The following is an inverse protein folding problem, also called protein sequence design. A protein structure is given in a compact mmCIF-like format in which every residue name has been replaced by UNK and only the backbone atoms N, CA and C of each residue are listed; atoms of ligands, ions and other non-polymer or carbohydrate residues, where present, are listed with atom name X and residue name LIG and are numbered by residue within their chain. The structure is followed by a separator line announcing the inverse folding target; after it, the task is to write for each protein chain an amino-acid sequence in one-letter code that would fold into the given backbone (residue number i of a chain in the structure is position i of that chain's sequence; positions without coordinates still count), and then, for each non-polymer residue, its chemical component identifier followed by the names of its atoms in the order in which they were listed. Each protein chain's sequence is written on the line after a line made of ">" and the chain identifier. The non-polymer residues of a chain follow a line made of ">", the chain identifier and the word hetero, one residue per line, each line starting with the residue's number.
data_IF_786966873652
#
_entry.id   IF_786966873652
#
_cell.length_a   1.000
_cell.length_b   1.000
_cell.length_c   1.000
_cell.angle_alpha   90.00
_cell.angle_beta   90.00
_cell.angle_gamma   90.00
#
_symmetry.space_group_name_H-M   'P 1'
#
loop_
_entity.id
_entity.type
_entity.pdbx_description
1 polymer ?
#
# COMPACT_ATOMS: atom_id res chain seq x y z
N UNK A 1 -29.12 25.22 -9.48
CA UNK A 1 -28.44 25.16 -8.64
C UNK A 1 -27.26 24.82 -9.36
N UNK A 2 -26.10 25.51 -9.50
CA UNK A 2 -25.03 24.99 -10.45
C UNK A 2 -24.25 24.05 -9.63
N UNK A 3 -24.57 22.84 -10.12
CA UNK A 3 -23.66 21.37 -9.38
C UNK A 3 -21.78 22.11 -9.72
N UNK A 4 -21.85 22.55 -8.94
CA UNK A 4 -19.46 22.81 -9.21
C UNK A 4 -19.09 21.94 -9.11
N UNK A 5 -18.68 21.05 -10.59
CA UNK A 5 -17.69 21.00 -11.12
C UNK A 5 -16.20 21.16 -10.48
N UNK A 6 -15.62 20.29 -9.62
CA UNK A 6 -14.28 20.61 -8.71
C UNK A 6 -13.36 20.91 -9.76
N UNK A 7 -12.58 22.30 -9.65
CA UNK A 7 -11.84 22.11 -10.64
C UNK A 7 -10.61 21.13 -10.61
N UNK A 8 -9.88 21.25 -11.57
CA UNK A 8 -8.86 19.97 -11.58
C UNK A 8 -7.80 20.16 -10.10
N UNK A 9 -7.48 21.34 -10.13
CA UNK A 9 -6.25 21.45 -8.75
C UNK A 9 -6.92 21.39 -7.85
N UNK A 10 -8.33 21.67 -7.66
CA UNK A 10 -9.07 21.36 -6.13
C UNK A 10 -8.90 19.55 -5.82
N UNK A 11 -9.27 19.09 -6.89
CA UNK A 11 -8.74 17.29 -6.83
C UNK A 11 -7.72 17.01 -6.75
N UNK A 12 -6.70 17.83 -7.16
CA UNK A 12 -5.55 17.26 -6.66
C UNK A 12 -4.57 17.63 -5.06
N UNK A 13 -5.38 18.87 -4.72
CA UNK A 13 -5.09 19.27 -3.56
C UNK A 13 -6.08 18.01 -2.58
N UNK A 14 -7.11 17.56 -2.91
CA UNK A 14 -7.94 17.02 -1.66
C UNK A 14 -6.90 15.64 -1.73
N UNK A 15 -6.05 15.67 -2.93
CA UNK A 15 -5.70 14.20 -3.02
C UNK A 15 -4.49 13.70 -2.17
N UNK A 16 -3.37 15.26 -2.31
CA UNK A 16 -2.24 15.65 -1.27
C UNK A 16 -2.33 15.22 0.05
N UNK A 17 -4.49 15.72 0.45
CA UNK A 17 -4.25 15.55 1.71
C UNK A 17 -4.67 14.45 2.04
N UNK A 18 -5.31 13.74 1.22
CA UNK A 18 -5.73 12.09 1.42
C UNK A 18 -4.08 11.60 1.29
N UNK A 19 -3.45 11.68 0.80
CA UNK A 19 -2.24 11.16 0.67
C UNK A 19 -1.32 11.31 2.50
N UNK A 20 -0.74 12.28 3.01
CA UNK A 20 -0.88 13.02 4.04
C UNK A 20 -1.64 12.38 5.20
N UNK A 21 -2.66 12.20 4.78
CA UNK A 21 -3.84 11.56 6.56
C UNK A 21 -3.88 9.87 6.26
N UNK A 22 -3.24 9.34 5.00
CA UNK A 22 -3.38 8.16 4.71
C UNK A 22 -1.81 7.64 5.61
N UNK A 23 -0.64 8.26 5.10
CA UNK A 23 0.69 8.22 5.79
C UNK A 23 0.93 8.27 6.99
N UNK A 24 0.53 8.62 7.86
CA UNK A 24 -0.14 9.48 9.32
C UNK A 24 -0.91 8.23 9.93
N UNK A 25 -2.23 8.05 9.00
CA UNK A 25 -2.72 7.33 9.76
C UNK A 25 -1.69 5.14 10.23
N UNK A 26 -1.20 5.33 8.68
CA UNK A 26 -0.42 4.08 8.63
C UNK A 26 0.64 4.01 9.32
N UNK A 27 1.46 4.53 9.57
CA UNK A 27 2.56 5.01 10.47
C UNK A 27 2.25 5.11 11.64
N UNK A 28 1.03 5.80 12.35
CA UNK A 28 0.61 5.85 13.70
C UNK A 28 -0.04 3.95 14.34
N UNK A 29 -0.29 3.28 13.00
CA UNK A 29 -0.91 2.16 13.40
C UNK A 29 -2.48 2.77 14.05
N UNK A 30 -2.73 3.67 13.52
CA UNK A 30 -4.19 4.74 13.94
C UNK A 30 -5.14 3.39 12.73
N UNK A 31 -5.43 2.13 13.31
CA UNK A 31 -6.45 1.70 12.31
C UNK A 31 -8.18 2.30 11.72
N UNK A 32 -8.49 3.19 12.42
CA UNK A 32 -10.16 3.54 12.07
C UNK A 32 -9.60 4.82 11.72
N UNK A 33 -9.16 5.66 11.41
CA UNK A 33 -8.47 6.65 10.92
C UNK A 33 -8.10 6.38 9.43
N UNK A 34 -7.65 5.20 9.44
CA UNK A 34 -7.22 4.35 8.22
C UNK A 34 -8.40 4.33 6.99
N UNK A 35 -9.31 3.22 8.04
CA UNK A 35 -10.01 2.52 7.48
C UNK A 35 -10.97 3.23 6.85
N UNK A 36 -11.22 4.58 7.79
CA UNK A 36 -12.41 5.81 7.39
C UNK A 36 -11.81 6.33 6.13
N UNK A 37 -10.96 6.59 5.44
CA UNK A 37 -10.41 6.86 4.29
C UNK A 37 -11.27 6.00 3.02
N UNK A 38 -11.49 4.76 2.79
CA UNK A 38 -11.98 3.86 2.30
C UNK A 38 -13.18 3.98 2.38
N UNK A 39 -14.16 3.39 1.36
CA UNK A 39 -15.81 3.16 1.51
C UNK A 39 -15.63 1.86 2.24
N UNK A 40 -16.89 1.66 2.59
CA UNK A 40 -17.39 0.59 3.66
C UNK A 40 -17.01 -0.85 2.99
N UNK A 41 -17.09 -1.12 1.61
CA UNK A 41 -15.97 -2.16 1.19
C UNK A 41 -15.25 -2.26 0.27
N UNK A 42 -14.18 -0.89 1.33
CA UNK A 42 -12.74 -0.42 0.04
C UNK A 42 -11.93 -1.63 0.41
N UNK A 43 -10.91 -1.79 -0.42
CA UNK A 43 -9.83 -2.98 -0.36
C UNK A 43 -8.49 -2.07 -0.10
N UNK A 44 -7.67 -2.64 0.62
CA UNK A 44 -6.54 -2.49 0.80
C UNK A 44 -5.93 -3.87 0.28
N UNK A 45 -5.28 -3.71 -0.87
CA UNK A 45 -4.38 -4.52 -1.79
C UNK A 45 -2.75 -4.01 -1.44
N UNK A 46 -2.41 -4.83 0.04
CA UNK A 46 -1.09 -4.96 0.52
C UNK A 46 -0.14 -6.03 -0.13
N UNK A 47 1.08 -5.18 -1.06
CA UNK A 47 2.10 -6.18 -1.38
C UNK A 47 2.41 -7.46 -0.73
N UNK A 48 2.54 -7.22 0.36
CA UNK A 48 3.13 -8.35 1.07
C UNK A 48 1.89 -9.54 1.54
N UNK A 49 0.84 -8.84 2.61
CA UNK A 49 -0.31 -9.65 3.10
C UNK A 49 -1.57 -10.05 1.93
N UNK A 50 -1.46 -8.93 0.68
CA UNK A 50 -2.75 -9.29 0.34
C UNK A 50 -3.35 -8.35 0.52
N UNK A 51 -4.92 -8.61 -0.26
CA UNK A 51 -6.30 -7.90 0.22
C UNK A 51 -6.60 -7.84 1.05
N UNK A 52 -7.22 -6.87 1.72
CA UNK A 52 -8.02 -6.42 3.07
C UNK A 52 -9.19 -5.97 2.91
N UNK A 53 -10.10 -6.49 2.79
CA UNK A 53 -11.78 -5.95 2.30
C UNK A 53 -12.80 -5.57 3.50
N UNK A 54 -13.14 -4.58 3.27
CA UNK A 54 -14.05 -3.43 4.34
C UNK A 54 -13.07 -3.35 5.64
N UNK A 55 -13.46 -2.13 6.60
CA UNK A 55 -13.17 -1.47 7.59
C UNK A 55 -12.68 -2.51 8.41
N UNK A 56 -13.02 -3.36 9.11
CA UNK A 56 -12.48 -4.69 10.47
C UNK A 56 -11.44 -5.65 9.54
N UNK A 57 -11.31 -5.44 8.29
CA UNK A 57 -9.87 -6.05 8.06
C UNK A 57 -8.96 -5.26 7.63
N UNK A 58 -9.26 -4.08 6.99
CA UNK A 58 -8.18 -3.08 6.70
C UNK A 58 -7.40 -2.44 8.14
N UNK A 59 -8.35 -2.78 9.34
CA UNK A 59 -7.82 -2.57 10.69
C UNK A 59 -6.71 -3.47 11.14
N UNK A 60 -7.56 -4.80 11.06
CA UNK A 60 -6.51 -5.84 11.27
C UNK A 60 -5.18 -6.58 10.58
N UNK A 61 -5.48 -6.02 9.27
CA UNK A 61 -4.08 -5.96 8.20
C UNK A 61 -2.86 -4.64 8.90
N UNK A 62 -3.63 -3.58 9.31
CA UNK A 62 -2.56 -2.30 9.91
C UNK A 62 -1.95 -3.31 11.35
N UNK A 63 -2.70 -3.51 12.07
CA UNK A 63 -2.19 -4.22 13.15
C UNK A 63 -0.94 -4.95 13.04
N UNK A 64 -1.02 -5.97 11.84
CA UNK A 64 0.33 -6.67 11.55
C UNK A 64 1.49 -6.58 10.84
N UNK A 65 1.39 -4.45 10.47
CA UNK A 65 2.74 -4.07 10.72
C UNK A 65 3.23 -3.96 11.81
N UNK A 66 2.73 -3.71 13.05
CA UNK A 66 3.68 -3.91 14.21
C UNK A 66 4.47 -4.96 14.88
N UNK A 67 3.38 -6.37 14.15
CA UNK A 67 4.44 -7.70 14.55
C UNK A 67 5.45 -7.54 13.57
N UNK A 68 6.01 -7.06 12.77
CA UNK A 68 7.05 -7.54 11.62
C UNK A 68 8.48 -6.12 12.41
N UNK A 69 7.60 -5.37 12.56
CA UNK A 69 8.05 -3.36 12.61
C UNK A 69 8.09 -2.33 13.62
N UNK A 70 8.45 -1.43 14.11
CA UNK A 70 8.56 0.01 14.64
C UNK A 70 9.24 0.86 13.74
N UNK A 71 9.03 1.96 15.02
CA UNK A 71 9.69 3.07 13.75
C UNK A 71 9.48 3.57 12.28
N UNK A 72 8.18 3.26 12.07
CA UNK A 72 7.67 3.26 10.77
C UNK A 72 7.75 4.60 10.13
N UNK A 73 8.38 5.16 8.73
CA UNK A 73 8.06 6.35 7.84
C UNK A 73 7.64 5.89 6.85
N UNK A 74 6.89 6.68 6.51
CA UNK A 74 6.30 6.97 5.25
C UNK A 74 5.89 8.24 4.29
N UNK A 75 6.39 8.51 3.38
CA UNK A 75 6.30 9.93 2.43
C UNK A 75 5.56 9.44 1.18
N UNK A 76 5.05 9.95 1.02
CA UNK A 76 4.21 10.19 -0.21
C UNK A 76 4.73 11.68 -1.35
N UNK A 77 4.93 11.63 -2.87
CA UNK A 77 5.29 12.55 -3.41
C UNK A 77 4.81 12.31 -5.28
N UNK A 78 5.09 13.19 -5.90
CA UNK A 78 4.98 13.26 -6.99
C UNK A 78 3.31 12.65 -7.47
N UNK A 79 2.34 13.12 -6.87
CA UNK A 79 0.99 12.62 -7.16
C UNK A 79 0.06 13.03 -8.36
N UNK A 80 -0.23 12.15 -8.98
CA UNK A 80 -1.05 12.60 -10.11
C UNK A 80 -2.39 11.82 -10.11
N UNK A 81 -3.18 12.48 -11.06
CA UNK A 81 -4.74 12.15 -10.93
C UNK A 81 -5.11 12.21 -12.24
N UNK A 82 -5.97 10.81 -12.48
CA UNK A 82 -6.47 10.74 -14.21
C UNK A 82 -7.85 10.33 -14.13
N UNK A 83 -8.77 10.93 -13.64
CA UNK A 83 -10.57 10.51 -13.56
C UNK A 83 -10.61 10.08 -12.30
N UNK A 84 -10.82 8.99 -11.82
CA UNK A 84 -11.28 8.45 -10.47
C UNK A 84 -10.42 7.77 -10.22
N UNK A 85 -8.75 7.65 -10.59
CA UNK A 85 -7.10 7.26 -10.25
C UNK A 85 -6.39 7.88 -10.11
N UNK A 86 -6.01 7.83 -8.98
CA UNK A 86 -4.36 8.53 -8.48
C UNK A 86 -3.48 7.58 -8.43
N UNK A 87 -2.33 8.24 -8.57
CA UNK A 87 -0.99 7.77 -7.82
C UNK A 87 -0.20 8.24 -7.44
N UNK A 88 0.86 7.74 -6.39
CA UNK A 88 1.59 8.49 -5.98
C UNK A 88 3.26 7.76 -5.84
N UNK A 89 4.39 8.19 -5.69
CA UNK A 89 5.31 7.77 -5.71
C UNK A 89 5.56 7.47 -4.07
N UNK A 90 6.59 7.10 -3.60
CA UNK A 90 6.56 7.09 -2.05
C UNK A 90 7.96 6.44 -1.23
N UNK A 91 8.50 7.02 -0.42
CA UNK A 91 9.40 6.22 0.69
C UNK A 91 8.85 5.58 1.70
N UNK A 92 9.35 3.97 1.79
CA UNK A 92 8.90 3.54 2.90
C UNK A 92 10.10 3.11 3.96
N UNK A 93 10.03 3.42 5.11
CA UNK A 93 10.90 2.41 5.68
C UNK A 93 10.55 1.84 7.59
N UNK A 94 10.89 1.16 7.56
CA UNK A 94 10.83 0.55 9.26
C UNK A 94 11.79 -0.10 10.09
N UNK A 95 11.96 -0.10 11.41
CA UNK A 95 12.86 -0.89 12.06
C UNK A 95 12.23 -2.65 11.95
N UNK A 96 13.40 -3.70 11.72
CA UNK A 96 12.79 -4.54 11.34
C UNK A 96 12.95 -5.29 13.19
N UNK A 97 11.72 -5.95 13.23
CA UNK A 97 12.09 -7.19 14.65
C UNK A 97 11.86 -8.38 14.70
N UNK A 98 12.58 -8.41 13.28
CA UNK A 98 12.71 -9.79 13.31
C UNK A 98 14.25 -9.98 14.30
N UNK A 99 14.61 -10.92 14.18
CA UNK A 99 15.81 -11.23 15.57
C UNK A 99 17.10 -11.32 14.65
N UNK A 100 16.74 -11.86 13.30
CA UNK A 100 17.97 -12.20 12.02
C UNK A 100 18.36 -10.35 11.80
N UNK A 101 17.79 -10.00 11.85
CA UNK A 101 17.71 -8.44 10.91
C UNK A 101 18.32 -7.69 12.35
N UNK A 102 18.60 -7.76 13.56
CA UNK A 102 18.81 -7.29 14.35
C UNK A 102 18.69 -5.74 14.57
N UNK A 103 17.32 -5.23 14.46
CA UNK A 103 17.08 -4.20 14.60
C UNK A 103 17.61 -3.04 13.20
N UNK A 104 18.00 -3.83 11.90
CA UNK A 104 18.38 -3.06 11.12
C UNK A 104 16.80 -2.18 10.40
N UNK A 105 17.22 -0.84 9.86
CA UNK A 105 16.44 -0.27 8.98
C UNK A 105 16.59 -0.34 7.71
N UNK A 106 14.95 -0.99 7.24
CA UNK A 106 14.73 -1.89 6.36
C UNK A 106 13.87 -0.47 5.04
N UNK A 107 14.44 -0.02 3.96
CA UNK A 107 14.01 0.79 2.64
C UNK A 107 13.56 0.12 1.78
N UNK A 108 12.71 1.02 1.32
CA UNK A 108 12.88 0.76 -0.22
C UNK A 108 11.27 1.83 -0.47
N UNK A 109 11.23 2.20 -1.70
CA UNK A 109 10.17 2.91 -2.49
C UNK A 109 9.24 2.28 -3.74
N UNK A 110 8.13 2.72 -3.79
CA UNK A 110 7.24 2.34 -4.52
C UNK A 110 6.51 3.41 -4.95
N UNK A 111 5.10 2.84 -5.84
CA UNK A 111 3.74 3.28 -6.41
C UNK A 111 3.07 2.99 -5.50
N UNK A 112 2.55 3.90 -5.25
CA UNK A 112 0.69 3.44 -5.08
C UNK A 112 -0.20 3.95 -5.87
N UNK A 113 -1.58 2.58 -6.05
CA UNK A 113 -2.47 3.38 -7.05
C UNK A 113 -3.61 3.61 -6.66
N UNK A 114 -4.56 4.03 -6.06
CA UNK A 114 -5.71 4.80 -5.69
C UNK A 114 -6.99 4.92 -6.61
N UNK A 115 -7.58 3.79 -6.22
CA UNK A 115 -9.29 3.81 -7.35
C UNK A 115 -10.23 4.52 -6.19
N UNK A 116 -10.88 5.41 -7.09
CA UNK A 116 -11.62 6.32 -5.89
C UNK A 116 -12.96 6.11 -6.10
N UNK A 117 -14.01 5.62 -5.17
CA UNK A 117 -15.34 6.21 -5.27
C UNK A 117 -16.13 7.54 -4.32
N UNK A 118 -16.07 8.06 -5.44
CA UNK A 118 -16.42 9.77 -4.67
C UNK A 118 -15.43 10.37 -4.30
N UNK A 119 -15.12 10.50 -3.07
CA UNK A 119 -14.49 11.05 -2.25
C UNK A 119 -13.29 10.09 -1.14
N UNK A 120 -13.94 8.58 -1.35
CA UNK A 120 -13.26 7.75 -0.47
C UNK A 120 -12.46 6.66 -1.44
N UNK A 121 -11.40 5.72 -1.03
CA UNK A 121 -10.59 4.73 -1.07
C UNK A 121 -11.68 3.72 -1.40
N UNK A 122 -11.84 3.27 -3.02
CA UNK A 122 -12.40 1.88 -3.37
C UNK A 122 -11.43 0.85 -3.11
N UNK A 123 -10.16 1.15 -3.74
CA UNK A 123 -9.10 -0.16 -3.71
C UNK A 123 -7.66 0.89 -3.53
N UNK A 124 -7.41 0.31 -3.04
CA UNK A 124 -5.48 0.97 -2.62
C UNK A 124 -4.56 -0.26 -3.25
N UNK A 125 -3.74 0.09 -3.94
CA UNK A 125 -2.72 -1.29 -4.06
C UNK A 125 -1.48 -0.69 -4.59
N UNK A 126 -0.49 -1.15 -4.34
CA UNK A 126 0.76 -0.94 -4.81
C UNK A 126 1.96 -1.59 -4.98
N UNK A 127 3.24 -1.58 -5.60
CA UNK A 127 4.06 -1.94 -6.34
C UNK A 127 5.55 -1.92 -5.16
N UNK A 128 6.34 -2.70 -4.83
CA UNK A 128 7.46 -1.96 -4.64
C UNK A 128 8.75 -3.44 -5.17
N UNK A 129 10.28 -3.17 -4.32
CA UNK A 129 11.07 -4.68 -4.71
C UNK A 129 10.41 -5.33 -3.28
N UNK A 130 9.73 -6.34 -3.22
CA UNK A 130 10.09 -7.61 -2.29
C UNK A 130 10.86 -7.77 -1.84
N UNK A 131 11.67 -8.50 -2.73
CA UNK A 131 13.37 -8.99 -2.74
C UNK A 131 14.17 -8.08 -2.19
N UNK A 132 13.84 -6.99 -2.04
CA UNK A 132 15.17 -5.83 -1.97
C UNK A 132 14.46 -5.75 0.10
N UNK A 133 13.30 -5.74 0.07
CA UNK A 133 12.86 -5.76 1.30
C UNK A 133 12.62 -6.79 2.07
N UNK A 134 12.47 -7.85 1.98
CA UNK A 134 13.15 -9.41 2.45
C UNK A 134 14.24 -9.60 2.97
N UNK A 135 15.82 -9.03 1.51
CA UNK A 135 16.98 -9.06 2.04
C UNK A 135 17.14 -8.61 3.15
N UNK A 136 16.84 -7.09 2.84
CA UNK A 136 17.16 -6.42 4.13
C UNK A 136 16.94 -6.20 6.13
N UNK A 137 15.62 -8.06 5.80
CA UNK A 137 15.46 -8.45 6.97
C UNK A 137 15.96 -9.94 6.97
N UNK A 138 17.61 -10.04 6.92
CA UNK A 138 18.10 -11.25 6.59
C UNK A 138 17.14 -12.10 6.65
N UNK A 139 16.11 -12.73 5.26
CA UNK A 139 15.88 -13.58 5.13
C UNK A 139 16.28 -14.58 4.29
N UNK A 140 16.48 -15.83 4.63
CA UNK A 140 17.68 -17.16 3.62
C UNK A 140 17.19 -16.72 2.08
N UNK A 141 18.48 -16.73 1.26
CA UNK A 141 17.80 -16.55 -0.29
C UNK A 141 17.03 -17.37 -0.96
N UNK A 142 17.07 -18.91 -0.34
CA UNK A 142 15.96 -19.78 -0.48
C UNK A 142 14.40 -19.18 -0.47
N UNK A 143 14.74 -18.78 1.13
CA UNK A 143 13.04 -18.56 1.10
C UNK A 143 12.71 -17.10 0.64
N UNK A 144 13.70 -15.92 -0.13
CA UNK A 144 13.31 -14.60 -0.48
C UNK A 144 12.47 -15.39 -2.19
N UNK A 145 13.50 -16.68 -2.68
CA UNK A 145 13.43 -16.97 -3.66
C UNK A 145 12.15 -17.90 -4.31
N UNK A 146 11.43 -18.44 -2.66
CA UNK A 146 10.28 -19.68 -2.77
C UNK A 146 9.45 -18.11 -2.72
N UNK A 147 9.53 -16.83 -1.91
CA UNK A 147 8.20 -16.06 -1.80
C UNK A 147 7.85 -15.50 -3.17
N UNK A 148 8.99 -14.82 -3.72
CA UNK A 148 8.72 -14.61 -5.41
C UNK A 148 8.32 -15.23 -6.51
N UNK A 149 8.43 -16.52 -6.28
CA UNK A 149 7.95 -17.55 -6.91
C UNK A 149 6.28 -17.93 -6.64
N UNK A 150 6.05 -17.90 -5.44
CA UNK A 150 4.76 -17.62 -4.70
C UNK A 150 3.72 -16.66 -5.59
N UNK A 151 4.58 -15.34 -5.58
CA UNK A 151 3.84 -14.78 -6.35
C UNK A 151 3.83 -14.51 -7.97
N UNK A 152 4.81 -14.95 -8.40
CA UNK A 152 4.88 -15.10 -10.00
C UNK A 152 3.46 -16.09 -10.21
N UNK A 153 3.67 -17.17 -9.31
CA UNK A 153 2.39 -17.95 -9.71
C UNK A 153 1.14 -17.49 -9.30
N UNK A 154 0.99 -16.93 -8.59
CA UNK A 154 -0.35 -16.02 -8.27
C UNK A 154 -0.69 -15.06 -9.58
N UNK A 155 0.57 -14.16 -10.24
CA UNK A 155 0.05 -13.22 -11.05
C UNK A 155 -0.31 -13.98 -12.00
N UNK A 156 0.31 -15.29 -12.64
CA UNK A 156 -0.17 -15.64 -13.82
C UNK A 156 -1.40 -16.20 -13.80
N UNK A 157 -1.84 -17.31 -12.64
CA UNK A 157 -3.79 -17.58 -12.12
C UNK A 157 -4.31 -16.69 -12.85
N UNK A 158 -3.93 -15.17 -12.68
CA UNK A 158 -5.32 -13.99 -12.83
C UNK A 158 -5.61 -13.73 -14.49
N UNK A 159 -6.73 -13.77 -14.78
CA UNK A 159 -7.50 -13.46 -16.00
C UNK A 159 -6.72 -12.94 -17.21
N UNK A 160 -6.90 -11.77 -16.53
CA UNK A 160 -5.91 -10.77 -17.57
C UNK A 160 -4.27 -10.94 -18.17
N UNK A 161 -3.71 -11.94 -17.59
CA UNK A 161 -2.37 -12.72 -17.64
C UNK A 161 -2.31 -13.75 -18.80
N UNK A 162 -3.49 -14.11 -19.20
CA UNK A 162 -3.67 -15.51 -19.72
C UNK A 162 -2.91 -15.23 -20.75
N UNK A 163 -2.88 -14.08 -21.84
CA UNK A 163 -2.45 -14.09 -23.34
C UNK A 163 -0.41 -14.15 -22.75
N UNK A 164 0.26 -13.35 -21.39
CA UNK A 164 1.48 -13.57 -21.02
C UNK A 164 1.95 -14.17 -20.47
N UNK A 165 1.01 -15.67 -19.57
CA UNK A 165 1.69 -16.74 -18.68
C UNK A 165 1.71 -18.28 -19.72
N UNK A 166 1.43 -17.93 -21.20
CA UNK A 166 1.81 -18.81 -21.78
C UNK A 166 3.05 -19.57 -22.51
#
# INVERSE_FOLDING_TARGET
>A
PRIGIARPWEKTMEFEDLLKRFAAAAVAGDGDALAQLFTADGTYDDYFFGPSTGHEAIKQMLAHFADGGRDFRWEFFAPALSGDTGYASYRFSFEAKRPEARGARVTFDGIGRFDFEGRRIKRYSEVFDRGMALAQQEFEPERVRKIALKYAAALKARPEWARHAK
#
